data_IF_032004202105
#
_entry.id   IF_032004202105
#
_cell.length_a   1.000
_cell.length_b   1.000
_cell.length_c   1.000
_cell.angle_alpha   90.00
_cell.angle_beta   90.00
_cell.angle_gamma   90.00
#
_symmetry.space_group_name_H-M   'P 1'
#
loop_
_entity.id
_entity.type
_entity.pdbx_description
1 polymer ?
#
# COMPACT_ATOMS: atom_id res chain seq x y z
N UNK A 1 8.90 -3.39 -0.57
CA UNK A 1 10.08 -4.26 -0.88
C UNK A 1 9.61 -5.62 -0.14
N UNK A 2 9.27 -5.52 1.03
CA UNK A 2 9.24 -6.49 2.23
C UNK A 2 8.01 -7.50 1.75
N UNK A 3 7.31 -7.35 0.94
CA UNK A 3 7.01 -8.66 0.12
C UNK A 3 7.53 -9.40 -0.73
N UNK A 4 8.00 -8.70 -2.26
CA UNK A 4 8.90 -9.56 -2.74
C UNK A 4 9.73 -10.11 -2.43
N UNK A 5 10.48 -9.47 -1.05
CA UNK A 5 11.64 -10.33 0.05
C UNK A 5 11.24 -11.26 0.56
N UNK A 6 9.70 -11.06 1.28
CA UNK A 6 9.22 -12.40 1.96
C UNK A 6 9.34 -13.92 0.91
N UNK A 7 8.29 -13.13 -0.07
CA UNK A 7 7.92 -14.32 -0.70
C UNK A 7 9.11 -14.94 -2.39
N UNK A 8 9.70 -14.29 -1.78
CA UNK A 8 11.43 -14.59 -2.64
C UNK A 8 11.64 -15.84 -1.72
N UNK A 9 12.11 -15.79 -0.74
CA UNK A 9 12.22 -16.41 0.85
C UNK A 9 11.50 -17.60 0.78
N UNK A 10 9.84 -17.92 1.07
CA UNK A 10 9.04 -18.36 0.85
C UNK A 10 8.98 -19.65 -0.21
N UNK A 11 9.06 -19.05 -1.68
CA UNK A 11 8.58 -19.98 -2.67
C UNK A 11 10.58 -20.05 -3.16
N UNK A 12 11.60 -20.03 -2.68
CA UNK A 12 12.68 -20.59 -2.87
C UNK A 12 12.97 -19.75 -4.39
N UNK A 13 12.93 -18.36 -4.64
CA UNK A 13 13.06 -17.33 -5.98
C UNK A 13 14.35 -16.55 -5.53
N UNK A 14 15.50 -16.96 -6.37
CA UNK A 14 16.40 -15.81 -6.23
C UNK A 14 16.26 -14.65 -7.13
N UNK A 15 16.21 -13.59 -6.22
CA UNK A 15 16.22 -12.08 -6.93
C UNK A 15 17.66 -11.58 -5.81
N UNK A 16 18.25 -10.99 -6.92
CA UNK A 16 19.56 -10.43 -7.24
C UNK A 16 19.70 -8.72 -6.93
N UNK A 17 18.71 -8.44 -7.63
CA UNK A 17 18.31 -7.03 -7.53
C UNK A 17 17.12 -6.46 -7.37
N UNK A 18 16.04 -5.46 -6.85
CA UNK A 18 14.76 -4.70 -6.55
C UNK A 18 15.25 -3.75 -6.24
N UNK A 19 14.87 -2.68 -7.54
CA UNK A 19 14.69 -0.82 -7.36
C UNK A 19 13.07 -1.04 -7.45
N UNK A 20 12.57 -0.11 -6.36
CA UNK A 20 11.22 0.20 -6.29
C UNK A 20 11.20 1.87 -6.34
N UNK A 21 9.83 2.36 -7.42
CA UNK A 21 9.99 4.04 -7.04
C UNK A 21 7.81 3.84 -6.64
N UNK A 22 7.71 4.70 -6.29
CA UNK A 22 6.05 4.83 -5.89
C UNK A 22 6.01 6.39 -5.97
N UNK A 23 5.24 6.93 -6.29
CA UNK A 23 4.23 7.72 -6.27
C UNK A 23 3.04 8.09 -6.22
N UNK A 24 2.06 9.03 -5.16
CA UNK A 24 1.02 9.35 -5.06
C UNK A 24 0.60 9.93 -4.90
N UNK A 25 -0.71 10.27 -5.62
CA UNK A 25 -1.29 12.29 -6.49
C UNK A 25 -2.61 12.13 -5.33
N UNK A 26 -2.28 12.89 -4.38
CA UNK A 26 -3.23 13.27 -3.70
C UNK A 26 -3.90 14.49 -3.75
N UNK A 27 -5.32 14.67 -3.40
CA UNK A 27 -5.76 16.14 -4.13
C UNK A 27 -6.78 15.96 -2.41
N UNK A 28 -6.57 17.50 -2.54
CA UNK A 28 -7.35 18.21 -1.28
C UNK A 28 -8.61 19.10 -1.78
N UNK A 29 -9.79 18.82 -1.25
CA UNK A 29 -10.72 20.16 -1.72
C UNK A 29 -11.66 20.69 -0.79
N UNK A 30 -12.11 21.72 -0.87
CA UNK A 30 -12.90 22.36 0.34
C UNK A 30 -12.47 23.72 1.24
N UNK A 31 -12.85 23.75 2.45
CA UNK A 31 -12.63 24.99 3.30
C UNK A 31 -12.22 24.33 4.55
N UNK A 32 -11.25 24.53 4.95
CA UNK A 32 -11.11 24.17 6.75
C UNK A 32 -11.63 24.94 7.32
N UNK A 33 -12.21 26.25 7.15
CA UNK A 33 -12.91 27.17 8.21
C UNK A 33 -14.45 26.42 8.06
N UNK A 34 -14.93 26.19 6.97
CA UNK A 34 -16.31 25.44 6.41
C UNK A 34 -16.48 24.37 6.74
N UNK A 35 -15.78 23.55 7.45
CA UNK A 35 -15.64 22.02 7.68
C UNK A 35 -15.97 21.55 6.20
N UNK A 36 -15.70 21.89 5.29
CA UNK A 36 -15.77 20.64 4.46
C UNK A 36 -15.02 20.55 3.71
N UNK A 37 -13.69 20.47 4.46
CA UNK A 37 -12.71 19.42 3.62
C UNK A 37 -12.40 17.92 3.15
N UNK A 38 -12.15 17.71 2.18
CA UNK A 38 -12.21 16.28 1.85
C UNK A 38 -10.93 16.08 0.87
N UNK A 39 -10.42 15.18 1.54
CA UNK A 39 -8.72 14.39 1.28
C UNK A 39 -8.90 13.05 0.28
N UNK A 40 -8.39 12.80 -0.77
CA UNK A 40 -8.75 11.92 -1.61
C UNK A 40 -7.39 11.72 -2.40
N UNK A 41 -6.98 10.31 -2.62
CA UNK A 41 -5.70 9.62 -3.28
C UNK A 41 -5.38 9.14 -4.67
N UNK A 42 -6.32 9.82 -5.71
CA UNK A 42 -7.30 9.12 -6.79
C UNK A 42 -6.33 8.22 -7.78
N UNK A 43 -4.78 8.05 -7.12
CA UNK A 43 -3.71 7.50 -8.05
C UNK A 43 -2.83 6.99 -7.15
N UNK A 44 -2.07 6.11 -7.30
CA UNK A 44 -0.87 5.12 -6.35
C UNK A 44 -0.33 4.41 -8.04
N UNK A 45 1.09 5.12 -7.81
CA UNK A 45 2.08 4.72 -9.13
C UNK A 45 2.81 3.67 -8.60
N UNK A 46 3.38 2.46 -9.22
CA UNK A 46 4.52 1.87 -8.70
C UNK A 46 5.48 1.31 -9.81
N UNK A 47 6.55 1.80 -9.83
CA UNK A 47 7.25 1.08 -10.92
C UNK A 47 8.72 -0.33 -10.20
N UNK A 48 8.68 -1.00 -10.58
CA UNK A 48 9.66 -1.90 -10.25
C UNK A 48 11.07 -2.66 -11.30
N UNK A 49 11.89 -2.33 -11.19
CA UNK A 49 13.01 -3.21 -12.04
C UNK A 49 13.61 -4.23 -10.77
N UNK A 50 13.36 -5.54 -11.44
CA UNK A 50 13.81 -6.48 -10.60
C UNK A 50 14.55 -7.64 -11.57
N UNK A 51 15.77 -8.20 -11.13
CA UNK A 51 16.78 -9.07 -11.53
C UNK A 51 16.46 -9.95 -10.81
N UNK A 52 16.63 -11.34 -11.91
CA UNK A 52 16.68 -12.64 -11.37
C UNK A 52 17.30 -13.72 -12.27
N UNK A 53 18.31 -14.85 -11.91
CA UNK A 53 18.67 -15.83 -12.41
C UNK A 53 18.06 -17.09 -12.65
N UNK A 54 15.94 -16.83 -11.98
CA UNK A 54 15.71 -17.85 -12.16
C UNK A 54 14.67 -18.24 -13.36
N UNK A 55 13.76 -18.66 -13.75
CA UNK A 55 12.96 -19.21 -14.44
C UNK A 55 12.25 -18.30 -14.78
N UNK A 56 11.63 -17.27 -15.51
CA UNK A 56 10.31 -15.93 -15.63
C UNK A 56 9.39 -16.60 -15.43
N UNK A 57 8.63 -17.63 -15.58
CA UNK A 57 7.02 -17.79 -15.52
C UNK A 57 7.46 -18.15 -13.73
N UNK A 58 8.44 -19.06 -12.77
CA UNK A 58 8.83 -18.76 -11.32
C UNK A 58 8.65 -17.52 -10.42
N UNK A 59 9.43 -16.57 -11.31
CA UNK A 59 9.47 -15.46 -10.88
C UNK A 59 8.22 -14.25 -10.58
N UNK A 60 6.99 -14.81 -11.86
CA UNK A 60 6.00 -14.17 -12.09
C UNK A 60 4.45 -14.86 -10.91
N UNK A 61 4.87 -15.60 -10.95
CA UNK A 61 4.17 -16.62 -9.82
C UNK A 61 4.74 -16.12 -8.76
N UNK A 62 5.62 -15.73 -7.68
CA UNK A 62 6.23 -15.32 -6.54
C UNK A 62 5.53 -13.83 -6.72
N UNK A 63 6.12 -13.16 -7.91
CA UNK A 63 5.62 -11.10 -8.05
C UNK A 63 4.18 -11.47 -7.67
N UNK A 64 3.25 -12.34 -8.50
CA UNK A 64 2.09 -12.13 -8.15
C UNK A 64 1.66 -12.34 -6.65
N UNK A 65 2.48 -13.39 -5.81
CA UNK A 65 1.88 -13.87 -4.33
C UNK A 65 2.44 -12.20 -3.54
N UNK A 66 3.78 -11.93 -3.80
CA UNK A 66 3.79 -10.69 -3.40
C UNK A 66 2.80 -9.28 -3.55
N UNK A 67 2.56 -9.58 -4.70
CA UNK A 67 1.35 -8.46 -5.23
C UNK A 67 0.22 -8.60 -3.94
N UNK A 68 -0.01 -10.08 -4.19
CA UNK A 68 -1.63 -9.99 -3.72
C UNK A 68 -1.96 -9.72 -1.94
N UNK A 69 0.18 -10.16 -1.26
CA UNK A 69 0.30 -10.10 0.05
C UNK A 69 0.68 -8.78 0.55
N UNK A 70 0.63 -7.73 -0.36
CA UNK A 70 0.57 -6.42 0.04
C UNK A 70 -0.41 -5.94 0.73
N UNK A 71 -0.50 -6.06 1.64
CA UNK A 71 -1.02 -5.17 3.10
C UNK A 71 -1.81 -3.87 2.86
N UNK A 72 -1.40 -3.41 2.30
CA UNK A 72 -1.18 -1.31 1.98
C UNK A 72 -1.98 -1.34 0.68
N UNK A 73 -1.26 -2.08 -0.32
CA UNK A 73 -2.28 -2.44 -1.79
C UNK A 73 -3.72 -3.18 -1.79
N UNK A 74 -3.47 -3.44 -0.83
CA UNK A 74 -5.02 -4.63 -0.15
C UNK A 74 -5.74 -3.65 0.12
N UNK A 75 -5.66 -2.44 1.20
CA UNK A 75 -6.24 -1.91 1.91
C UNK A 75 -6.63 -0.23 0.89
N UNK A 76 -5.79 -0.22 -0.25
CA UNK A 76 -6.39 0.77 -1.12
C UNK A 76 -7.26 0.52 -1.84
N UNK A 77 -7.20 -0.82 -2.41
CA UNK A 77 -7.71 -1.51 -3.65
C UNK A 77 -9.50 -2.07 -2.54
N UNK A 78 -9.10 -2.20 -1.59
CA UNK A 78 -10.61 -2.67 -0.98
C UNK A 78 -10.52 -1.51 0.36
N UNK A 79 -11.48 -0.66 0.10
CA UNK A 79 -12.08 -0.08 1.43
C UNK A 79 -12.03 -0.81 2.61
N UNK A 80 -11.15 -0.44 3.70
CA UNK A 80 -10.79 -1.00 4.78
C UNK A 80 -11.47 -0.26 5.90
N UNK A 81 -12.03 -0.49 6.72
CA UNK A 81 -12.77 0.32 7.54
C UNK A 81 -11.90 0.85 8.63
N UNK A 82 -12.12 1.79 8.75
CA UNK A 82 -11.47 3.01 9.76
C UNK A 82 -11.86 3.21 10.99
N UNK A 83 -11.38 2.44 11.91
CA UNK A 83 -12.34 3.05 13.22
C UNK A 83 -11.56 3.85 14.36
N UNK A 84 -12.28 4.33 14.64
CA UNK A 84 -11.83 5.87 15.75
C UNK A 84 -12.19 5.92 16.80
N UNK A 85 -11.16 6.13 17.99
CA UNK A 85 -12.11 6.12 19.12
C UNK A 85 -11.08 7.64 20.26
N UNK A 86 -12.09 8.44 20.25
CA UNK A 86 -11.68 10.13 20.50
C UNK A 86 -11.67 9.80 22.30
N UNK A 87 -10.94 10.73 22.45
CA UNK A 87 -10.93 11.26 24.28
C UNK A 87 -10.64 12.45 24.19
N UNK A 88 -11.34 13.72 24.54
CA UNK A 88 -11.90 15.16 24.63
C UNK A 88 -11.34 15.60 26.10
N UNK A 89 -10.03 16.15 26.64
CA UNK A 89 -10.03 16.30 28.26
C UNK A 89 -10.19 15.18 28.96
N UNK A 90 -9.78 14.07 28.61
CA UNK A 90 -10.27 12.43 29.30
C UNK A 90 -11.28 12.19 29.61
N UNK A 91 -12.35 12.55 28.68
CA UNK A 91 -13.20 12.13 28.28
C UNK A 91 -13.78 11.33 27.15
N UNK A 92 -14.60 10.26 26.83
CA UNK A 92 -14.71 10.12 25.54
C UNK A 92 -15.90 10.84 24.62
N UNK A 93 -15.00 10.99 23.23
CA UNK A 93 -15.75 12.36 22.83
C UNK A 93 -15.72 11.47 21.12
N UNK A 94 -17.20 11.61 20.74
CA UNK A 94 -18.13 11.76 19.48
C UNK A 94 -17.41 12.29 18.49
N UNK A 95 -16.73 12.52 17.56
CA UNK A 95 -17.41 13.34 16.10
C UNK A 95 -18.31 12.36 15.37
N UNK A 96 -19.35 13.09 14.95
CA UNK A 96 -20.38 12.69 14.20
C UNK A 96 -20.65 11.45 13.46
#
# INVERSE_FOLDING_TARGET
MTQIERYSQLMKVKITKVRAEASVHFALTGSVLAGTIEATAPKVETRYEIESPDDPARVAAMLRNAKNGCWVRAAVANPTPFEETLTLNGRPFALD
#
